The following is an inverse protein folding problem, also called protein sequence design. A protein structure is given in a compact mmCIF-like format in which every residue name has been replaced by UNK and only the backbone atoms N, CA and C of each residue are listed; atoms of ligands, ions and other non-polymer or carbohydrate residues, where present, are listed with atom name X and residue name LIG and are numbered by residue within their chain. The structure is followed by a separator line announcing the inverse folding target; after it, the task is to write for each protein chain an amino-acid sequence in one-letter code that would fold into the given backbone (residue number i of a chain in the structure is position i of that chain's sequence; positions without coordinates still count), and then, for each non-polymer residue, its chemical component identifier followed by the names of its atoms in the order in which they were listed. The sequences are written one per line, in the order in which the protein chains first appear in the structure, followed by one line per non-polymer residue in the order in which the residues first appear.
data_IF_367670072165
#
_entry.id   IF_367670072165
#
_cell.length_a   1.000
_cell.length_b   1.000
_cell.length_c   1.000
_cell.angle_alpha   90.00
_cell.angle_beta   90.00
_cell.angle_gamma   90.00
#
_symmetry.space_group_name_H-M   'P 1'
#
loop_
_entity.id
_entity.type
_entity.pdbx_description
1 polymer ?
#
# COMPACT_ATOMS: atom_id res chain seq x y z
N UNK A 1 14.91 -5.52 10.29
CA UNK A 1 14.23 -6.32 11.25
C UNK A 1 14.21 -7.28 10.90
N UNK A 2 14.87 -8.22 11.12
CA UNK A 2 15.17 -9.58 11.40
C UNK A 2 13.66 -10.52 10.92
N UNK A 3 13.93 -11.37 10.16
CA UNK A 3 12.68 -12.09 9.60
C UNK A 3 11.83 -13.25 10.80
N UNK A 4 12.82 -13.74 12.04
CA UNK A 4 12.27 -13.72 13.45
C UNK A 4 11.14 -12.34 13.97
N UNK A 5 11.69 -11.67 13.85
CA UNK A 5 10.84 -10.01 14.47
C UNK A 5 9.43 -10.13 13.34
N UNK A 6 9.75 -10.67 12.47
CA UNK A 6 8.54 -10.17 11.41
C UNK A 6 7.35 -11.42 11.63
N UNK A 7 8.36 -12.39 11.93
CA UNK A 7 7.16 -13.65 12.18
C UNK A 7 6.33 -13.10 13.45
N UNK A 8 7.12 -12.88 14.70
CA UNK A 8 6.89 -12.62 16.07
C UNK A 8 5.59 -11.50 15.75
N UNK A 9 5.59 -10.40 15.04
CA UNK A 9 4.37 -9.14 14.61
C UNK A 9 3.36 -9.81 13.87
N UNK A 10 3.57 -10.94 13.20
CA UNK A 10 2.70 -11.33 12.18
C UNK A 10 1.98 -12.41 13.07
N UNK A 11 2.76 -13.23 14.06
CA UNK A 11 2.04 -14.58 15.45
C UNK A 11 1.21 -13.44 16.17
N UNK A 12 1.69 -12.68 16.72
CA UNK A 12 0.61 -10.94 17.23
C UNK A 12 -0.69 -10.66 17.29
N UNK A 13 -0.35 -10.37 16.01
CA UNK A 13 -1.65 -9.82 14.73
C UNK A 13 -2.78 -11.07 14.71
N UNK A 14 -2.33 -12.27 14.28
CA UNK A 14 -3.26 -13.40 14.45
C UNK A 14 -3.71 -13.64 15.52
N UNK A 15 -3.02 -13.84 16.69
CA UNK A 15 -3.50 -14.01 18.19
C UNK A 15 -4.82 -12.90 18.52
N UNK A 16 -3.97 -11.64 18.00
CA UNK A 16 -5.63 -11.06 18.19
C UNK A 16 -6.51 -10.64 17.42
N UNK A 17 -6.53 -11.21 16.15
CA UNK A 17 -7.48 -11.03 15.16
C UNK A 17 -8.28 -11.92 15.80
N UNK A 18 -8.21 -13.33 16.13
CA UNK A 18 -8.80 -14.36 16.44
C UNK A 18 -9.54 -14.50 17.71
N UNK A 19 -9.05 -13.28 18.43
CA UNK A 19 -9.84 -13.18 19.77
C UNK A 19 -10.84 -11.85 19.76
N UNK A 20 -10.27 -11.00 19.32
CA UNK A 20 -11.00 -10.06 19.32
C UNK A 20 -12.43 -9.74 18.25
N UNK A 21 -12.14 -10.36 17.06
CA UNK A 21 -13.37 -10.67 15.77
C UNK A 21 -13.36 -11.94 15.46
N UNK A 22 -12.39 -13.04 15.96
CA UNK A 22 -12.99 -14.30 15.51
C UNK A 22 -12.36 -14.89 14.28
N UNK A 23 -11.21 -14.54 13.85
CA UNK A 23 -10.33 -14.16 12.68
C UNK A 23 -9.28 -14.95 12.60
N UNK A 24 -9.67 -16.20 12.02
CA UNK A 24 -8.38 -16.77 11.85
C UNK A 24 -7.76 -16.58 10.48
N UNK A 25 -6.36 -15.92 10.73
CA UNK A 25 -5.65 -16.29 9.64
C UNK A 25 -4.12 -16.98 9.63
N UNK A 26 -3.45 -16.83 8.26
CA UNK A 26 -2.31 -17.90 8.54
C UNK A 26 -1.02 -16.55 8.49
N UNK A 27 0.01 -16.90 9.45
CA UNK A 27 1.21 -16.01 9.70
C UNK A 27 2.02 -16.09 8.76
N UNK A 28 2.54 -18.35 8.22
CA UNK A 28 3.59 -17.82 7.23
C UNK A 28 2.91 -16.84 6.01
N UNK A 29 1.61 -17.40 5.27
CA UNK A 29 1.25 -16.64 4.66
C UNK A 29 1.57 -15.18 4.38
N UNK A 30 1.04 -14.75 6.17
CA UNK A 30 1.67 -12.77 5.96
C UNK A 30 3.10 -12.61 5.00
N UNK A 31 4.15 -13.16 5.70
CA UNK A 31 5.53 -13.22 5.06
C UNK A 31 5.74 -14.00 4.14
N UNK A 32 5.19 -14.31 3.07
CA UNK A 32 5.44 -15.44 1.75
C UNK A 32 4.58 -14.39 0.53
N UNK A 33 3.37 -14.04 1.34
CA UNK A 33 2.74 -12.91 0.26
C UNK A 33 2.72 -11.42 0.42
N UNK A 34 2.86 -10.81 -0.27
CA UNK A 34 2.66 -9.31 -0.08
C UNK A 34 0.85 -8.88 -0.24
N UNK A 35 0.54 -9.57 -0.81
CA UNK A 35 -1.41 -8.91 -1.63
C UNK A 35 -1.89 -9.77 -0.27
N UNK A 36 -1.54 -11.21 0.40
CA UNK A 36 -2.42 -10.93 1.69
C UNK A 36 -2.28 -10.09 2.93
N UNK A 37 -0.80 -10.13 3.16
CA UNK A 37 -0.22 -9.39 4.12
C UNK A 37 -0.99 -7.99 4.09
N UNK A 38 -1.48 -7.08 3.20
CA UNK A 38 -1.80 -6.10 2.98
C UNK A 38 -3.55 -6.37 3.25
N UNK A 39 -3.95 -7.05 2.64
CA UNK A 39 -5.42 -7.74 2.99
C UNK A 39 -5.51 -7.76 4.33
N UNK A 40 -4.76 -8.13 4.57
CA UNK A 40 -5.05 -9.11 6.91
C UNK A 40 -4.79 -7.37 7.13
N UNK A 41 -3.80 -6.48 6.92
CA UNK A 41 -3.78 -5.43 7.38
C UNK A 41 -4.63 -4.40 7.04
N UNK A 42 -5.67 -4.29 5.71
CA UNK A 42 -6.64 -3.67 5.69
C UNK A 42 -7.48 -3.95 6.72
N UNK A 43 -8.02 -5.13 6.96
CA UNK A 43 -8.74 -5.58 7.62
C UNK A 43 -8.73 -5.13 9.39
N UNK A 44 -7.25 -5.59 9.72
CA UNK A 44 -7.01 -5.29 10.79
C UNK A 44 -7.07 -3.72 11.35
N UNK A 45 -6.74 -2.98 10.62
CA UNK A 45 -7.07 -1.21 10.23
C UNK A 45 -8.41 -0.89 10.13
N UNK A 46 -9.37 -1.84 9.85
CA UNK A 46 -10.85 -0.92 9.76
C UNK A 46 -11.34 -1.62 11.04
N UNK A 47 -11.03 -2.17 12.00
CA UNK A 47 -11.79 -2.71 13.08
C UNK A 47 -11.39 -1.21 14.78
N UNK A 48 -11.90 0.00 13.65
CA UNK A 48 -11.71 1.22 14.79
C UNK A 48 -12.40 0.48 16.05
N UNK A 49 -13.25 -0.36 16.13
CA UNK A 49 -13.39 -0.71 17.87
C UNK A 49 -12.50 -1.85 18.86
N UNK A 50 -11.11 -1.49 17.77
CA UNK A 50 -10.32 -2.78 18.73
C UNK A 50 -8.83 -1.79 18.41
N UNK A 51 -8.51 -1.16 19.56
CA UNK A 51 -6.91 -0.27 19.27
C UNK A 51 -5.94 -0.87 19.03
N UNK A 52 -5.63 -2.86 19.82
CA UNK A 52 -4.41 -3.33 19.78
C UNK A 52 -4.74 -3.67 18.31
N UNK A 53 -5.67 -4.15 17.36
CA UNK A 53 -6.14 -4.63 16.04
C UNK A 53 -5.47 -3.80 15.42
N UNK A 54 -5.14 -2.29 15.27
CA UNK A 54 -4.85 -0.98 14.68
C UNK A 54 -2.96 -1.04 15.11
N UNK A 55 -2.80 -1.24 16.00
CA UNK A 55 -1.50 -1.06 16.48
C UNK A 55 -0.56 -1.77 15.76
N UNK A 56 -0.93 -3.55 15.87
CA UNK A 56 -0.50 -4.51 15.24
C UNK A 56 -0.20 -4.30 14.04
N UNK A 57 -2.02 -4.24 13.47
CA UNK A 57 -1.99 -4.01 11.66
C UNK A 57 -0.39 -2.58 11.38
N UNK A 58 -0.68 -1.63 12.14
CA UNK A 58 0.30 -0.87 11.80
C UNK A 58 2.14 -1.12 11.98
N UNK A 59 2.30 -1.94 12.98
CA UNK A 59 3.25 -2.56 12.83
C UNK A 59 3.99 -3.59 12.19
N UNK A 60 2.93 -4.46 11.68
CA UNK A 60 3.21 -4.94 10.55
C UNK A 60 3.70 -4.94 8.96
N UNK A 61 2.88 -3.96 9.37
CA UNK A 61 2.76 -2.75 7.71
C UNK A 61 3.62 -1.82 7.51
N UNK A 62 4.77 -1.59 8.94
CA UNK A 62 5.91 -1.24 8.70
C UNK A 62 7.23 -2.25 8.41
N UNK A 63 6.80 -2.87 9.16
CA UNK A 63 7.86 -4.47 8.95
C UNK A 63 8.26 -4.80 7.33
N UNK A 64 6.70 -5.34 7.39
CA UNK A 64 6.60 -5.56 6.00
C UNK A 64 6.61 -4.51 4.48
N UNK A 65 6.17 -3.26 4.52
CA UNK A 65 6.54 -2.51 3.24
C UNK A 65 7.12 -1.11 4.40
N UNK A 66 7.94 -1.12 4.38
CA UNK A 66 8.71 0.25 4.85
C UNK A 66 8.54 1.16 3.36
N UNK A 67 8.61 2.32 3.82
CA UNK A 67 8.14 3.39 2.90
C UNK A 67 9.54 3.72 2.27
N UNK A 68 9.57 3.92 0.86
CA UNK A 68 10.16 4.81 0.50
C UNK A 68 11.14 5.63 0.66
N UNK A 69 13.07 5.99 1.64
CA UNK A 69 12.74 7.57 1.91
C UNK A 69 12.18 8.62 0.54
N UNK A 70 11.76 9.38 1.64
CA UNK A 70 11.63 10.72 0.47
C UNK A 70 12.64 11.43 0.34
N UNK A 71 12.97 11.24 -0.76
CA UNK A 71 14.00 12.07 -1.19
C UNK A 71 13.98 13.40 -1.18
N UNK A 72 14.48 13.98 -0.78
CA UNK A 72 14.21 15.34 -0.42
C UNK A 72 14.48 15.84 -1.71
N UNK A 73 12.99 16.97 -1.84
CA UNK A 73 13.08 17.78 -3.00
C UNK A 73 14.61 18.26 -3.92
N UNK A 74 14.97 18.17 -4.39
CA UNK A 74 16.39 18.22 -4.87
C UNK A 74 16.40 19.83 -4.88
N UNK A 75 17.10 20.82 -4.52
CA UNK A 75 17.01 22.11 -4.40
C UNK A 75 17.98 22.33 -5.80
N UNK A 76 17.26 22.35 -6.84
CA UNK A 76 17.17 22.61 -8.54
C UNK A 76 16.52 23.60 -8.74
N UNK A 77 16.97 24.98 -8.26
CA UNK A 77 15.75 26.06 -8.37
C UNK A 77 17.16 26.99 -8.24
N UNK A 78 18.22 26.95 -8.69
CA UNK A 78 19.46 28.43 -8.54
C UNK A 78 20.33 28.18 -9.41
N UNK A 79 20.06 27.48 -10.58
CA UNK A 79 21.42 27.71 -11.82
C UNK A 79 20.51 27.10 -12.87
N UNK A 80 19.20 28.41 -13.40
CA UNK A 80 19.75 28.74 -15.05
C UNK A 80 18.65 29.46 -14.97
N UNK A 81 19.44 30.80 -15.15
CA UNK A 81 20.26 31.50 -15.93
C UNK A 81 18.90 32.04 -16.85
N UNK A 82 19.32 33.60 -16.93
CA UNK A 82 18.82 34.41 -17.36
C UNK A 82 19.00 34.41 -18.90
N UNK A 83 18.51 34.01 -19.87
CA UNK A 83 18.41 34.33 -21.25
C UNK A 83 16.82 34.70 -21.76
N UNK A 84 16.39 35.79 -21.94
CA UNK A 84 15.35 36.07 -22.74
C UNK A 84 15.22 35.69 -24.27
N UNK A 85 14.35 35.58 -24.64
CA UNK A 85 13.96 35.68 -26.07
C UNK A 85 13.18 34.88 -27.05
N UNK A 86 11.63 35.25 -26.78
CA UNK A 86 10.98 35.21 -28.14
C UNK A 86 10.63 33.94 -28.86
N UNK A 87 9.14 34.05 -28.92
CA UNK A 87 8.59 33.13 -29.99
C UNK A 87 8.67 32.54 -30.90
N UNK A 88 8.45 31.18 -30.91
CA UNK A 88 7.47 30.81 -31.62
C UNK A 88 7.06 29.65 -31.57
N UNK A 89 5.35 29.28 -32.28
CA UNK A 89 4.46 28.83 -33.09
C UNK A 89 4.10 27.19 -32.16
N UNK A 90 2.89 27.56 -31.73
CA UNK A 90 1.32 26.58 -31.75
C UNK A 90 1.44 25.55 -33.10
N UNK A 91 1.61 23.95 -32.68
CA UNK A 91 0.50 23.35 -33.10
C UNK A 91 1.15 21.94 -32.62
N UNK A 92 0.32 21.69 -32.14
CA UNK A 92 -0.11 20.08 -31.71
C UNK A 92 -1.02 19.76 -30.67
N UNK A 93 -2.01 20.52 -30.80
CA UNK A 93 -3.58 19.70 -31.43
C UNK A 93 -4.03 18.72 -30.70
N UNK A 94 -4.65 18.93 -29.34
CA UNK A 94 -6.10 17.65 -29.07
C UNK A 94 -6.21 16.82 -29.74
N UNK A 95 -6.22 15.47 -28.66
CA UNK A 95 -6.19 13.84 -29.32
C UNK A 95 -7.04 13.47 -28.15
N UNK A 96 -8.01 13.46 -27.53
CA UNK A 96 -9.17 12.46 -27.04
C UNK A 96 -8.84 11.43 -26.18
N UNK A 97 -9.50 11.36 -25.03
CA UNK A 97 -9.23 9.91 -24.14
C UNK A 97 -9.59 8.79 -25.11
N UNK A 98 -9.41 8.13 -25.01
CA UNK A 98 -10.31 6.40 -24.00
C UNK A 98 -10.22 5.53 -23.55
N UNK A 99 -10.67 5.31 -22.48
CA UNK A 99 -10.08 4.16 -21.24
C UNK A 99 -10.94 3.30 -21.28
N UNK A 100 -10.65 1.82 -21.99
CA UNK A 100 -11.47 0.94 -21.97
C UNK A 100 -11.97 -0.12 -20.71
N UNK A 101 -13.24 -0.17 -19.39
CA UNK A 101 -13.61 -0.18 -18.80
C UNK A 101 -12.96 -1.60 -18.50
N UNK A 102 -13.30 -2.11 -16.99
CA UNK A 102 -13.36 -3.37 -16.26
C UNK A 102 -13.93 -4.74 -17.19
N UNK A 103 -13.14 -5.49 -16.64
CA UNK A 103 -13.28 -6.76 -17.12
C UNK A 103 -14.14 -7.65 -15.93
N UNK A 104 -15.50 -7.54 -15.96
CA UNK A 104 -16.62 -8.48 -14.98
C UNK A 104 -15.35 -9.91 -14.63
N UNK A 105 -15.27 -10.21 -13.92
CA UNK A 105 -14.67 -11.46 -13.22
C UNK A 105 -15.79 -12.18 -12.87
N UNK A 106 -16.08 -13.48 -13.89
CA UNK A 106 -17.18 -13.98 -13.25
C UNK A 106 -17.00 -15.03 -11.85
N UNK A 107 -17.78 -14.53 -11.06
CA UNK A 107 -17.81 -15.45 -9.55
C UNK A 107 -18.92 -16.35 -9.85
N UNK A 108 -18.62 -17.65 -9.59
CA UNK A 108 -19.50 -19.13 -9.90
C UNK A 108 -20.32 -18.81 -9.12
N UNK A 109 -21.87 -18.95 -9.25
CA UNK A 109 -22.61 -19.00 -8.51
C UNK A 109 -22.47 -20.23 -7.68
N UNK A 110 -22.09 -20.64 -6.39
CA UNK A 110 -22.09 -21.56 -5.93
C UNK A 110 -23.95 -21.96 -5.48
N UNK A 111 -24.10 -23.17 -5.47
CA UNK A 111 -25.62 -23.69 -5.85
C UNK A 111 -25.35 -24.27 -4.20
#
# INVERSE_FOLDING_TARGET
MLESEKLAVAAHLHVVMRRKIGRVTDVEWMLRSAEYAREVIRIALAEAAHPELIEWGQRLQAALFPAPPQSAPGRAADRMDRVSGFEDSRLSRSGSASRPSAQTRYIGSLR
#
